data_IF_016003706162
#
_entry.id   IF_016003706162
#
_cell.length_a   1.000
_cell.length_b   1.000
_cell.length_c   1.000
_cell.angle_alpha   90.00
_cell.angle_beta   90.00
_cell.angle_gamma   90.00
#
_symmetry.space_group_name_H-M   'P 1'
#
loop_
_entity.id
_entity.type
_entity.pdbx_description
1 polymer ?
#
# COMPACT_ATOMS: atom_id res chain seq x y z
N UNK A 1 15.09 12.85 -5.41
CA UNK A 1 15.62 13.04 -4.01
C UNK A 1 14.96 12.79 -2.54
N UNK A 2 14.83 11.00 -2.01
CA UNK A 2 14.38 10.48 -1.29
C UNK A 2 14.95 11.32 -0.11
N UNK A 3 14.03 11.49 0.90
CA UNK A 3 14.53 12.43 2.15
C UNK A 3 13.70 11.23 3.31
N UNK A 4 15.18 10.19 4.05
CA UNK A 4 14.22 9.52 5.06
C UNK A 4 14.67 10.41 6.53
N UNK A 5 13.81 11.00 6.93
CA UNK A 5 14.10 11.46 8.29
C UNK A 5 13.50 10.44 9.44
N UNK A 6 13.86 10.68 10.83
CA UNK A 6 13.36 10.13 12.02
C UNK A 6 13.87 10.77 13.28
N UNK A 7 14.27 11.77 12.92
CA UNK A 7 14.49 13.12 13.94
C UNK A 7 13.30 14.29 14.29
N UNK A 8 12.35 14.09 13.94
CA UNK A 8 11.43 15.00 14.17
C UNK A 8 10.22 14.24 15.07
N UNK A 9 9.33 15.51 16.00
CA UNK A 9 8.92 15.37 17.34
C UNK A 9 7.79 14.42 17.02
N UNK A 10 7.08 13.37 18.02
CA UNK A 10 6.07 12.59 17.73
C UNK A 10 4.84 13.04 17.18
N UNK A 11 4.53 14.70 17.72
CA UNK A 11 3.38 15.16 17.44
C UNK A 11 3.53 15.52 15.74
N UNK A 12 3.66 15.87 14.93
CA UNK A 12 4.03 15.96 13.85
C UNK A 12 3.80 14.90 13.11
N UNK A 13 2.49 15.20 12.12
CA UNK A 13 1.17 14.46 11.25
C UNK A 13 2.48 13.69 10.59
N UNK A 14 2.12 11.86 10.73
CA UNK A 14 3.10 11.34 9.86
C UNK A 14 2.49 10.78 8.02
N UNK A 15 1.30 11.26 7.96
CA UNK A 15 0.80 11.37 6.66
C UNK A 15 0.17 12.23 6.23
N UNK A 16 0.87 12.94 5.11
CA UNK A 16 -0.17 13.58 4.34
C UNK A 16 -0.15 13.52 2.39
N UNK A 17 -1.27 13.34 2.29
CA UNK A 17 -1.84 13.51 0.85
C UNK A 17 -2.13 14.72 0.21
N UNK A 18 -1.69 15.06 -0.95
CA UNK A 18 -2.60 16.33 -1.62
C UNK A 18 -2.90 15.84 -3.25
N UNK A 19 -3.42 15.76 -3.38
CA UNK A 19 -4.41 15.54 -4.68
C UNK A 19 -4.52 17.12 -5.70
N UNK A 20 -3.92 17.24 -6.59
CA UNK A 20 -4.45 18.23 -7.77
C UNK A 20 -4.75 17.45 -9.10
N UNK A 21 -6.02 18.07 -9.09
CA UNK A 21 -6.78 17.81 -10.42
C UNK A 21 -7.72 18.84 -10.75
N UNK A 22 -7.57 19.28 -12.43
CA UNK A 22 -8.41 20.18 -13.01
C UNK A 22 -8.69 21.72 -12.47
N UNK A 23 -7.37 22.11 -11.97
CA UNK A 23 -7.88 23.31 -10.71
C UNK A 23 -8.60 23.01 -9.57
N UNK A 24 -8.48 21.54 -8.63
CA UNK A 24 -9.32 21.29 -7.76
C UNK A 24 -7.65 21.16 -6.83
N UNK A 25 -7.94 20.96 -5.59
CA UNK A 25 -7.04 20.19 -4.54
C UNK A 25 -7.40 19.70 -3.54
N UNK A 26 -7.40 18.52 -3.18
CA UNK A 26 -7.77 17.97 -1.76
C UNK A 26 -6.05 17.24 -1.03
N UNK A 27 -6.47 17.87 0.15
CA UNK A 27 -5.23 17.44 1.12
C UNK A 27 -6.06 17.03 2.33
N UNK A 28 -5.52 15.76 2.44
CA UNK A 28 -5.51 14.99 3.99
C UNK A 28 -4.47 14.86 4.45
N UNK A 29 -4.81 15.15 5.97
CA UNK A 29 -3.41 15.26 7.11
C UNK A 29 -3.83 14.00 7.70
N UNK A 30 -2.94 13.20 8.17
CA UNK A 30 -3.49 12.34 8.96
C UNK A 30 -4.35 11.05 9.07
N UNK A 31 -4.74 10.75 7.71
CA UNK A 31 -6.63 10.23 8.11
C UNK A 31 -6.91 10.72 9.46
N UNK A 32 -7.38 12.37 9.81
CA UNK A 32 -8.15 12.64 10.18
C UNK A 32 -8.49 13.84 9.76
N UNK A 33 -8.24 14.78 8.86
CA UNK A 33 -8.57 16.08 8.22
C UNK A 33 -8.64 16.19 6.59
N UNK A 34 -9.88 15.84 5.80
CA UNK A 34 -9.78 16.31 4.43
C UNK A 34 -10.17 17.66 4.73
N UNK A 35 -9.33 18.59 3.23
CA UNK A 35 -10.22 19.73 3.39
C UNK A 35 -10.25 19.70 1.16
N UNK A 36 -11.19 20.42 1.04
CA UNK A 36 -11.14 20.09 -0.52
C UNK A 36 -11.49 21.84 -0.74
N UNK A 37 -10.74 22.29 -1.95
CA UNK A 37 -10.73 23.62 -2.69
C UNK A 37 -11.13 23.43 -4.06
N UNK A 38 -12.32 23.76 -4.71
CA UNK A 38 -12.43 24.29 -5.98
C UNK A 38 -13.88 22.51 -6.14
N UNK A 39 -14.10 22.38 -4.95
CA UNK A 39 -14.88 20.98 -4.81
C UNK A 39 -16.87 21.43 -4.29
N UNK A 40 -17.62 21.20 -5.79
CA UNK A 40 -18.68 21.68 -5.30
C UNK A 40 -19.38 20.46 -4.39
N UNK A 41 -19.97 21.07 -3.30
CA UNK A 41 -20.88 20.32 -1.95
C UNK A 41 -19.49 19.30 -1.03
N UNK A 42 -18.37 19.87 -1.40
CA UNK A 42 -17.07 18.70 0.02
C UNK A 42 -16.15 20.34 -0.32
N UNK A 43 -16.54 20.63 1.18
CA UNK A 43 -15.65 21.71 1.70
C UNK A 43 -14.33 21.22 2.41
N UNK A 44 -14.61 20.28 3.80
CA UNK A 44 -13.99 19.77 4.69
C UNK A 44 -14.65 18.68 5.32
N UNK A 45 -13.58 17.57 5.59
CA UNK A 45 -14.31 16.22 6.57
C UNK A 45 -13.43 16.27 7.76
N UNK A 46 -13.80 16.05 8.81
CA UNK A 46 -12.84 15.78 9.76
C UNK A 46 -13.76 14.65 10.64
N UNK A 47 -12.52 13.75 11.27
CA UNK A 47 -12.61 12.52 11.97
C UNK A 47 -11.87 13.19 13.69
N UNK A 48 -12.43 12.23 14.69
CA UNK A 48 -12.49 12.76 16.24
C UNK A 48 -10.91 12.02 15.98
N UNK A 49 -10.81 10.51 15.87
CA UNK A 49 -9.86 9.90 15.29
C UNK A 49 -9.35 9.82 14.44
N UNK A 50 -7.93 9.31 14.28
CA UNK A 50 -7.53 8.84 13.11
C UNK A 50 -8.18 7.57 12.52
N UNK A 51 -9.06 7.37 11.07
CA UNK A 51 -8.96 5.87 10.90
C UNK A 51 -8.22 5.52 9.73
N UNK A 52 -7.09 4.85 9.83
CA UNK A 52 -6.53 4.12 8.68
C UNK A 52 -7.12 2.94 7.83
N UNK A 53 -8.05 2.34 8.13
CA UNK A 53 -8.89 1.50 7.84
C UNK A 53 -8.46 0.12 8.08
N UNK A 54 -7.96 -0.40 9.01
CA UNK A 54 -7.68 -1.37 9.41
C UNK A 54 -8.68 -2.57 10.04
N UNK A 55 -9.53 -1.85 10.89
CA UNK A 55 -11.04 -2.63 10.99
C UNK A 55 -11.66 -2.99 10.07
N UNK A 56 -11.86 -2.55 8.99
CA UNK A 56 -12.65 -2.80 8.20
C UNK A 56 -11.85 -3.35 6.65
N UNK A 57 -10.05 -3.40 6.75
CA UNK A 57 -9.37 -4.94 6.35
C UNK A 57 -9.18 -5.67 7.10
N UNK A 58 -9.24 -6.08 8.35
CA UNK A 58 -9.41 -7.44 8.80
C UNK A 58 -10.89 -8.06 8.60
N UNK A 59 -12.16 -7.14 8.65
CA UNK A 59 -13.08 -7.36 8.49
C UNK A 59 -13.17 -8.00 6.88
N UNK A 60 -13.24 -7.39 5.93
CA UNK A 60 -12.62 -7.70 4.78
C UNK A 60 -12.12 -9.22 4.54
N UNK A 61 -10.94 -9.05 4.92
CA UNK A 61 -10.34 -10.46 5.43
C UNK A 61 -11.34 -11.56 5.44
N UNK A 62 -11.56 -11.53 6.85
CA UNK A 62 -12.39 -12.49 7.51
C UNK A 62 -13.72 -13.10 6.71
N UNK A 63 -14.00 -11.75 6.16
CA UNK A 63 -15.48 -11.92 5.70
C UNK A 63 -15.34 -12.72 4.11
N UNK A 64 -14.08 -12.98 3.09
CA UNK A 64 -13.66 -13.17 2.01
C UNK A 64 -12.93 -14.91 2.82
N UNK A 65 -12.87 -15.68 3.56
CA UNK A 65 -12.49 -16.40 4.43
C UNK A 65 -13.81 -17.26 4.47
N UNK A 66 -14.67 -16.99 5.04
CA UNK A 66 -16.25 -17.24 5.62
C UNK A 66 -16.67 -17.51 4.64
N UNK A 67 -16.88 -16.66 3.25
CA UNK A 67 -17.80 -17.03 1.82
C UNK A 67 -17.11 -17.90 0.85
N UNK A 68 -16.13 -18.04 1.22
CA UNK A 68 -14.94 -18.36 -0.10
C UNK A 68 -14.54 -17.74 -0.91
N UNK A 69 -15.15 -15.98 -0.85
CA UNK A 69 -14.73 -14.99 -1.63
C UNK A 69 -13.49 -15.00 -2.06
N UNK A 70 -13.00 -13.88 -3.04
CA UNK A 70 -11.99 -13.47 -3.74
C UNK A 70 -10.97 -12.85 -2.37
N UNK A 71 -9.74 -12.63 -2.86
CA UNK A 71 -8.54 -12.34 -1.28
C UNK A 71 -9.44 -10.76 -1.75
N UNK A 72 -9.40 -9.49 -0.36
CA UNK A 72 -9.34 -8.27 -0.35
C UNK A 72 -8.54 -7.32 -1.41
N UNK A 73 -7.69 -7.74 -1.57
CA UNK A 73 -6.28 -7.39 -2.45
C UNK A 73 -5.54 -8.58 -3.25
N UNK A 74 -6.15 -8.57 -4.40
CA UNK A 74 -5.11 -9.39 -5.32
C UNK A 74 -3.76 -9.88 -5.09
N UNK A 75 -3.40 -11.13 -5.21
CA UNK A 75 -2.07 -10.89 -5.17
C UNK A 75 -1.40 -10.06 -6.72
N UNK A 76 -1.93 -10.57 -7.33
CA UNK A 76 -1.22 -9.44 -8.72
C UNK A 76 -0.84 -8.12 -8.41
N UNK A 77 -1.89 -7.53 -7.46
CA UNK A 77 -1.52 -5.83 -7.55
C UNK A 77 -0.78 -5.96 -5.90
N UNK A 78 -0.64 -6.85 -5.12
CA UNK A 78 0.54 -6.84 -4.46
C UNK A 78 1.64 -7.50 -4.81
N UNK A 79 2.15 -7.87 -5.98
CA UNK A 79 3.33 -8.32 -6.51
C UNK A 79 4.13 -6.98 -7.64
N UNK A 80 2.65 -6.51 -7.88
CA UNK A 80 2.56 -4.88 -8.70
C UNK A 80 3.69 -4.12 -8.07
N UNK A 81 2.90 -3.54 -6.70
CA UNK A 81 3.30 -2.72 -5.47
C UNK A 81 4.58 -2.93 -4.88
N UNK A 82 5.22 -4.37 -4.75
CA UNK A 82 6.54 -4.80 -4.54
C UNK A 82 7.39 -4.47 -5.79
N UNK A 83 6.87 -4.48 -6.73
CA UNK A 83 8.18 -4.75 -7.71
C UNK A 83 8.01 -2.63 -7.82
N UNK A 84 7.29 -2.35 -8.27
CA UNK A 84 7.28 -0.58 -8.03
C UNK A 84 7.66 -0.23 -7.13
N UNK A 85 7.90 -0.91 -5.86
CA UNK A 85 8.92 -0.17 -4.80
C UNK A 85 10.74 -0.55 -4.88
N UNK A 86 10.39 -1.51 -6.14
CA UNK A 86 12.21 -2.21 -6.25
C UNK A 86 12.44 -1.30 -7.07
N UNK A 87 12.04 -0.98 -8.31
CA UNK A 87 12.19 -0.24 -9.15
C UNK A 87 12.56 1.33 -8.78
N UNK A 88 11.90 1.66 -8.06
CA UNK A 88 12.09 3.05 -7.44
C UNK A 88 13.26 3.04 -7.10
N UNK A 89 13.89 2.30 -6.05
CA UNK A 89 15.12 1.92 -5.76
C UNK A 89 16.37 2.13 -6.88
N UNK A 90 16.11 1.16 -7.61
CA UNK A 90 16.82 0.81 -9.14
C UNK A 90 16.80 2.17 -9.67
N UNK A 91 15.52 2.48 -9.90
CA UNK A 91 15.77 4.18 -10.46
C UNK A 91 16.52 4.88 -10.59
N UNK A 92 16.46 5.01 -8.57
CA UNK A 92 17.13 5.89 -7.61
C UNK A 92 18.84 6.03 -7.86
N UNK A 93 19.45 4.65 -7.72
CA UNK A 93 20.63 4.22 -8.12
C UNK A 93 21.32 4.39 -9.37
N UNK A 94 20.78 4.21 -10.29
CA UNK A 94 20.96 4.43 -12.03
C UNK A 94 20.99 5.70 -12.48
N UNK A 95 20.17 6.13 -11.56
CA UNK A 95 19.65 7.44 -12.79
C UNK A 95 18.39 7.34 -13.71
N UNK A 96 17.95 6.04 -14.20
CA UNK A 96 17.51 5.58 -15.34
C UNK A 96 16.03 6.16 -14.98
N UNK A 97 14.97 6.43 -15.60
CA UNK A 97 13.67 6.24 -16.05
C UNK A 97 13.22 5.02 -16.32
N UNK A 98 12.36 4.52 -14.96
CA UNK A 98 11.69 3.26 -15.31
C UNK A 98 10.23 3.51 -15.89
N UNK A 99 9.85 3.12 -16.84
CA UNK A 99 8.22 3.84 -17.96
C UNK A 99 7.59 2.38 -17.49
N UNK A 100 6.48 2.75 -16.99
CA UNK A 100 5.20 1.76 -16.35
C UNK A 100 4.13 2.31 -17.95
N UNK A 101 4.05 1.28 -18.71
CA UNK A 101 2.77 1.50 -19.79
C UNK A 101 1.30 1.29 -19.55
N UNK A 102 1.15 0.94 -18.58
CA UNK A 102 -0.16 0.64 -17.52
C UNK A 102 -0.71 -1.11 -18.06
N UNK A 103 0.24 -1.47 -18.65
CA UNK A 103 -0.05 -3.11 -18.68
C UNK A 103 0.29 -3.53 -17.68
N UNK A 104 -1.10 -4.26 -16.98
CA UNK A 104 -0.36 -5.21 -15.66
C UNK A 104 0.35 -6.32 -16.19
N UNK A 105 1.65 -6.29 -15.32
CA UNK A 105 2.51 -7.37 -15.67
C UNK A 105 1.63 -8.79 -15.71
N UNK A 106 2.29 -9.83 -16.51
CA UNK A 106 1.24 -11.10 -16.24
C UNK A 106 1.61 -11.51 -14.71
N UNK A 107 0.55 -12.36 -14.23
CA UNK A 107 0.90 -12.37 -12.82
C UNK A 107 2.48 -13.49 -12.85
N UNK A 108 2.81 -13.38 -11.06
CA UNK A 108 4.13 -14.62 -11.63
C UNK A 108 3.46 -15.79 -11.76
N UNK A 109 4.24 -16.98 -12.67
CA UNK A 109 3.66 -17.70 -13.59
C UNK A 109 3.10 -18.66 -11.76
N UNK A 110 1.42 -18.88 -12.05
CA UNK A 110 0.43 -19.34 -10.84
C UNK A 110 0.83 -20.80 -10.65
N UNK A 111 1.87 -21.54 -11.66
CA UNK A 111 2.41 -22.86 -11.54
C UNK A 111 3.26 -22.80 -10.01
N UNK A 112 2.71 -22.33 -8.78
CA UNK A 112 3.67 -22.78 -7.71
C UNK A 112 2.98 -24.51 -7.88
N UNK A 113 3.97 -25.50 -8.28
CA UNK A 113 3.39 -26.47 -7.67
C UNK A 113 3.49 -27.16 -6.83
N UNK A 114 2.35 -27.39 -6.04
CA UNK A 114 1.87 -26.73 -4.47
C UNK A 114 2.68 -28.71 -3.34
N UNK A 115 3.68 -29.21 -4.44
CA UNK A 115 4.26 -30.20 -4.46
C UNK A 115 5.61 -29.95 -3.32
N UNK A 116 6.08 -28.59 -3.70
CA UNK A 116 7.73 -28.25 -3.57
C UNK A 116 7.20 -27.85 -2.32
N UNK A 117 6.96 -28.33 -0.66
CA UNK A 117 7.26 -28.34 0.51
C UNK A 117 8.62 -28.57 0.46
N UNK A 118 9.64 -27.81 0.82
CA UNK A 118 10.72 -27.66 0.69
C UNK A 118 10.69 -28.19 2.80
N UNK A 119 11.08 -29.19 3.33
CA UNK A 119 10.80 -29.20 4.49
C UNK A 119 11.80 -28.53 4.90
N UNK A 120 11.63 -27.64 6.08
CA UNK A 120 12.32 -27.22 6.86
C UNK A 120 13.41 -28.39 7.77
N UNK A 121 15.02 -28.00 7.59
CA UNK A 121 15.63 -28.73 8.93
C UNK A 121 15.09 -28.50 9.98
N UNK A 122 14.50 -29.99 10.57
CA UNK A 122 14.15 -29.59 11.98
C UNK A 122 15.68 -29.46 12.82
N UNK A 123 15.98 -28.68 13.22
CA UNK A 123 16.86 -28.51 14.57
C UNK A 123 16.55 -29.68 15.69
N UNK A 124 16.96 -30.73 15.84
CA UNK A 124 17.07 -31.81 16.90
C UNK A 124 17.83 -31.04 17.84
N UNK A 125 16.85 -30.40 18.68
CA UNK A 125 17.52 -30.08 20.24
C UNK A 125 17.54 -31.41 21.19
N UNK A 126 18.56 -32.02 20.81
CA UNK A 126 19.48 -32.61 21.85
C UNK A 126 21.19 -32.95 21.99
N UNK A 127 21.59 -31.94 22.80
CA UNK A 127 22.13 -31.99 24.23
C UNK A 127 21.78 -30.28 24.96
#
# INVERSE_FOLDING_TARGET
TVHYLANGHKAVPKERLEVFCGGRVMQLDNFRKLKAYGWPGLTKMNLWRQDKGHTNGVKAFLDAIRTGGPAPIPLDELAEVSRVTLDIVRAAETRETIVYDGSKPAPPNTSLDDTEFIPRPQTSLAD
#
